data_IF_855403520270
#
_entry.id   IF_855403520270
#
_cell.length_a   1.000
_cell.length_b   1.000
_cell.length_c   1.000
_cell.angle_alpha   90.00
_cell.angle_beta   90.00
_cell.angle_gamma   90.00
#
_symmetry.space_group_name_H-M   'P 1'
#
loop_
_entity.id
_entity.type
_entity.pdbx_description
1 polymer ?
#
# COMPACT_ATOMS: atom_id res chain seq x y z
N UNK A 1 7.36 10.62 -18.25
CA UNK A 1 6.31 11.09 -17.52
C UNK A 1 5.91 9.75 -16.28
N UNK A 2 5.85 9.60 -15.01
CA UNK A 2 5.85 8.93 -14.15
C UNK A 2 4.32 8.18 -14.32
N UNK A 3 4.28 7.15 -14.34
CA UNK A 3 3.05 6.67 -14.42
C UNK A 3 2.58 5.69 -13.36
N UNK A 4 1.66 5.75 -12.89
CA UNK A 4 0.66 5.79 -11.36
C UNK A 4 -0.11 4.66 -12.20
N UNK A 5 -0.07 3.21 -11.68
CA UNK A 5 -0.40 1.85 -12.15
C UNK A 5 -1.82 1.27 -10.80
N UNK A 6 -2.67 1.04 -11.31
CA UNK A 6 -3.59 0.33 -10.34
C UNK A 6 -3.39 -1.38 -11.15
N UNK A 7 -3.51 -2.04 -9.71
CA UNK A 7 -3.69 -3.56 -9.69
C UNK A 7 -4.79 -3.66 -8.93
N UNK A 8 -5.23 -5.42 -9.06
CA UNK A 8 -6.19 -5.89 -8.08
C UNK A 8 -5.69 -6.86 -6.81
N UNK A 9 -4.39 -7.28 -7.34
CA UNK A 9 -3.99 -8.71 -6.55
C UNK A 9 -2.77 -8.30 -6.32
N UNK A 10 -2.19 -8.68 -5.14
CA UNK A 10 -0.92 -8.60 -4.60
C UNK A 10 0.36 -8.72 -5.32
N UNK A 11 0.11 -9.92 -6.22
CA UNK A 11 0.97 -10.53 -7.50
C UNK A 11 1.62 -9.45 -8.51
N UNK A 12 0.91 -8.60 -8.75
CA UNK A 12 0.70 -7.88 -10.01
C UNK A 12 1.65 -6.40 -9.39
N UNK A 13 1.76 -6.39 -8.44
CA UNK A 13 2.77 -5.17 -7.86
C UNK A 13 3.99 -5.14 -8.55
N UNK A 14 4.59 -6.25 -7.92
CA UNK A 14 6.22 -6.64 -9.18
C UNK A 14 6.01 -6.30 -11.02
N UNK A 15 5.31 -7.58 -11.52
CA UNK A 15 5.44 -7.18 -12.66
C UNK A 15 4.98 -6.49 -13.10
N UNK A 16 4.11 -5.26 -12.60
CA UNK A 16 3.68 -4.08 -13.01
C UNK A 16 4.81 -3.11 -13.03
N UNK A 17 5.55 -3.32 -11.65
CA UNK A 17 6.72 -1.95 -11.43
C UNK A 17 7.87 -2.56 -12.84
N UNK A 18 7.67 -4.16 -12.82
CA UNK A 18 8.84 -4.85 -14.22
C UNK A 18 8.70 -3.96 -15.39
N UNK A 19 7.35 -3.69 -15.24
CA UNK A 19 7.00 -2.81 -17.19
C UNK A 19 7.39 -1.39 -17.44
N UNK A 20 7.89 -0.61 -16.08
CA UNK A 20 8.13 1.03 -16.03
C UNK A 20 7.13 1.62 -15.38
N UNK A 21 6.12 1.08 -14.85
CA UNK A 21 5.33 2.00 -13.52
C UNK A 21 6.24 2.27 -12.49
N UNK A 22 5.82 3.90 -11.91
CA UNK A 22 7.06 4.50 -11.48
C UNK A 22 6.32 4.14 -9.93
N UNK A 23 4.96 3.74 -9.90
CA UNK A 23 4.28 3.30 -8.69
C UNK A 23 2.79 2.48 -9.13
N UNK A 24 2.72 1.73 -8.07
CA UNK A 24 1.31 0.53 -8.27
C UNK A 24 1.10 0.31 -7.16
N UNK A 25 -0.22 0.49 -6.94
CA UNK A 25 -1.45 0.84 -5.99
C UNK A 25 -1.89 -0.97 -5.87
N UNK A 26 -2.47 -1.70 -4.95
CA UNK A 26 -3.25 -2.03 -4.73
C UNK A 26 -4.52 -1.41 -4.61
N UNK A 27 -5.87 -1.24 -4.62
CA UNK A 27 -6.44 -0.26 -4.75
C UNK A 27 -7.73 -0.97 -3.38
N UNK A 28 -8.06 -1.93 -3.56
CA UNK A 28 -8.90 -2.67 -2.61
C UNK A 28 -8.34 -2.70 -1.32
N UNK A 29 -6.81 -2.98 -1.41
CA UNK A 29 -5.91 -2.74 -0.14
C UNK A 29 -5.57 -1.61 0.69
N UNK A 30 -5.61 -0.60 -0.11
CA UNK A 30 -5.65 1.06 0.33
C UNK A 30 -7.07 1.63 0.56
N UNK A 31 -8.33 1.03 -0.12
CA UNK A 31 -9.83 1.66 0.41
C UNK A 31 -9.57 0.64 1.39
N UNK A 32 -9.13 -0.83 1.92
CA UNK A 32 -9.44 -1.31 3.12
C UNK A 32 -8.62 -0.60 4.22
N UNK A 33 -7.62 -0.22 4.06
CA UNK A 33 -6.91 0.48 5.06
C UNK A 33 -8.23 2.06 5.47
N UNK A 34 -8.48 2.56 4.57
CA UNK A 34 -9.28 3.87 5.22
C UNK A 34 -10.90 3.35 5.68
N UNK A 35 -11.11 1.88 5.14
CA UNK A 35 -12.16 1.69 6.03
C UNK A 35 -12.01 1.21 7.21
N UNK A 36 -10.48 0.67 7.44
CA UNK A 36 -10.07 0.56 8.95
C UNK A 36 -9.73 2.08 9.68
N UNK A 37 -9.16 2.89 9.39
CA UNK A 37 -9.13 4.20 10.02
C UNK A 37 -10.51 4.88 10.52
N UNK A 38 -11.45 4.99 9.21
CA UNK A 38 -12.28 5.27 10.02
C UNK A 38 -12.91 4.57 10.61
N UNK A 39 -13.21 3.37 10.64
CA UNK A 39 -14.23 2.38 11.85
C UNK A 39 -13.53 2.19 12.92
N UNK A 40 -12.31 2.24 13.52
CA UNK A 40 -11.53 2.94 14.56
C UNK A 40 -11.32 3.98 15.05
N UNK A 41 -11.76 5.21 14.19
CA UNK A 41 -11.74 6.37 14.85
C UNK A 41 -13.41 6.86 15.44
N UNK A 42 -14.35 5.98 14.75
CA UNK A 42 -15.51 5.79 15.19
C UNK A 42 -15.66 5.07 16.39
N UNK A 43 -14.95 4.35 16.72
CA UNK A 43 -14.81 3.58 17.67
C UNK A 43 -13.85 4.63 19.41
N UNK A 44 -13.75 5.28 18.68
CA UNK A 44 -12.84 6.50 19.35
C UNK A 44 -11.33 6.29 19.78
N UNK A 45 -10.97 5.69 19.05
CA UNK A 45 -9.45 4.87 18.83
C UNK A 45 -8.73 6.75 19.05
N UNK A 46 -7.79 6.61 19.32
CA UNK A 46 -6.90 7.90 19.26
C UNK A 46 -6.22 8.36 17.83
N UNK A 47 -6.53 9.28 17.01
CA UNK A 47 -5.98 9.05 16.29
C UNK A 47 -4.36 8.46 15.50
N UNK A 48 -3.46 8.98 16.52
CA UNK A 48 -2.09 9.13 16.28
C UNK A 48 -2.07 7.41 16.54
N UNK A 49 -2.37 6.34 16.90
CA UNK A 49 -2.57 5.12 17.49
C UNK A 49 -3.10 4.60 16.73
N UNK A 50 -4.15 5.20 15.25
CA UNK A 50 -4.68 4.64 14.46
C UNK A 50 -3.94 4.67 13.19
N UNK A 51 -3.20 5.89 13.02
CA UNK A 51 -2.34 6.42 11.91
C UNK A 51 -1.10 5.37 12.09
N UNK A 52 -0.19 4.94 13.36
CA UNK A 52 0.91 4.25 13.24
C UNK A 52 0.26 2.82 12.75
N UNK A 53 -0.57 2.45 13.34
CA UNK A 53 -1.15 1.09 13.16
C UNK A 53 -1.39 0.85 11.31
N UNK A 54 -2.19 1.58 10.93
CA UNK A 54 -2.05 1.74 9.60
C UNK A 54 -0.99 1.84 8.52
N UNK A 55 -0.23 2.69 9.35
CA UNK A 55 1.27 2.92 8.65
C UNK A 55 2.02 1.16 8.40
N UNK A 56 1.61 0.99 9.78
CA UNK A 56 2.45 -0.47 10.01
C UNK A 56 2.00 -1.07 8.67
N UNK A 57 0.93 -1.66 8.62
CA UNK A 57 -0.11 -2.59 7.85
C UNK A 57 0.68 -2.46 6.44
N UNK A 58 0.27 -0.84 6.13
CA UNK A 58 0.77 -0.30 4.24
C UNK A 58 2.20 -0.87 4.18
N UNK A 59 3.42 -0.34 5.58
CA UNK A 59 4.36 -1.12 5.33
C UNK A 59 4.94 -2.59 4.98
N UNK A 60 4.22 -3.07 5.96
CA UNK A 60 4.74 -4.71 5.96
C UNK A 60 3.87 -5.18 4.33
N UNK A 61 2.90 -4.74 3.65
CA UNK A 61 2.82 -5.09 2.23
C UNK A 61 3.30 -4.44 1.09
N UNK A 62 3.87 -3.54 1.73
CA UNK A 62 4.74 -2.45 0.00
C UNK A 62 6.27 -3.35 0.58
N UNK A 63 6.80 -2.67 2.02
CA UNK A 63 8.41 -3.48 2.01
C UNK A 63 8.93 -5.02 1.19
N UNK A 64 7.51 -5.60 2.12
CA UNK A 64 8.09 -7.22 0.80
C UNK A 64 7.98 -7.41 -0.47
N UNK A 65 7.34 -6.41 -0.92
CA UNK A 65 7.76 -6.37 -2.60
C UNK A 65 8.66 -5.30 -2.54
N UNK A 66 9.13 -4.46 -2.24
CA UNK A 66 10.51 -3.94 -2.12
C UNK A 66 11.72 -4.85 -1.80
N UNK A 67 11.52 -5.55 -0.61
CA UNK A 67 12.71 -5.92 -0.80
C UNK A 67 13.14 -7.33 -1.65
N UNK A 68 12.15 -7.89 -2.46
CA UNK A 68 11.52 -8.95 -3.58
C UNK A 68 12.16 -8.20 -4.93
N UNK A 69 12.08 -6.65 -5.08
CA UNK A 69 13.03 -6.33 -6.17
C UNK A 69 12.57 -4.58 -6.57
N UNK A 70 13.28 -3.64 -6.16
CA UNK A 70 13.03 -2.66 -6.77
C UNK A 70 14.44 -1.78 -7.18
N UNK A 71 15.22 -2.95 -7.22
CA UNK A 71 16.69 -2.32 -7.64
C UNK A 71 16.43 -1.59 -9.16
N UNK A 72 16.72 -0.17 -9.27
CA UNK A 72 17.15 0.56 -9.97
C UNK A 72 18.34 0.74 -10.19
N UNK A 73 19.31 0.18 -10.99
CA UNK A 73 20.17 1.18 -11.84
C UNK A 73 19.93 1.82 -13.42
#
# INVERSE_FOLDING_TARGET
LPIVARVHLSEELEPTCAEGAHEVVQAEFEASLELMRHSLLRLGRESAKVQARIDSIRRQRYQKLRDDECHQD
#
